data_IF_199655308069
#
_entry.id   IF_199655308069
#
_cell.length_a   1.000
_cell.length_b   1.000
_cell.length_c   1.000
_cell.angle_alpha   90.00
_cell.angle_beta   90.00
_cell.angle_gamma   90.00
#
_symmetry.space_group_name_H-M   'P 1'
#
loop_
_entity.id
_entity.type
_entity.pdbx_description
1 polymer ?
#
# COMPACT_ATOMS: atom_id res chain seq x y z
N UNK A 1 37.56 -1.06 -10.14
CA UNK A 1 36.34 -0.81 -9.76
C UNK A 1 35.82 -1.82 -8.61
N UNK A 2 35.80 -1.20 -7.12
CA UNK A 2 35.94 -2.14 -5.99
C UNK A 2 34.96 -2.77 -6.11
N UNK A 3 35.16 -4.09 -5.97
CA UNK A 3 33.52 -5.75 -6.27
C UNK A 3 32.73 -5.19 -5.31
N UNK A 4 33.39 -5.20 -4.08
CA UNK A 4 32.28 -4.58 -2.81
C UNK A 4 31.39 -3.11 -3.55
N UNK A 5 31.77 -2.49 -4.29
CA UNK A 5 30.84 -1.04 -4.53
C UNK A 5 29.49 -1.81 -5.91
N UNK A 6 30.19 -2.72 -6.38
CA UNK A 6 29.33 -2.97 -7.65
C UNK A 6 28.57 -4.17 -6.79
N UNK A 7 28.21 -4.66 -5.85
CA UNK A 7 27.34 -5.55 -5.05
C UNK A 7 26.40 -4.61 -4.83
N UNK A 8 26.81 -3.65 -3.95
CA UNK A 8 26.18 -2.60 -3.33
C UNK A 8 24.99 -2.28 -4.08
N UNK A 9 25.41 -1.64 -5.29
CA UNK A 9 24.69 -0.91 -6.34
C UNK A 9 23.98 -1.87 -6.98
N UNK A 10 24.29 -3.01 -7.50
CA UNK A 10 23.55 -3.96 -7.80
C UNK A 10 22.15 -4.63 -6.53
N UNK A 11 22.67 -4.72 -5.62
CA UNK A 11 21.68 -4.64 -4.49
C UNK A 11 20.76 -3.53 -4.48
N UNK A 12 20.93 -2.00 -4.45
CA UNK A 12 20.49 -0.83 -4.51
C UNK A 12 19.35 -1.12 -5.49
N UNK A 13 19.90 -1.31 -6.53
CA UNK A 13 19.06 -1.61 -8.24
C UNK A 13 17.62 -2.79 -8.19
N UNK A 14 18.24 -3.58 -7.37
CA UNK A 14 17.15 -4.52 -7.34
C UNK A 14 16.33 -4.68 -6.38
N UNK A 15 16.69 -3.58 -4.69
CA UNK A 15 15.53 -3.45 -3.93
C UNK A 15 14.58 -2.29 -4.85
N UNK A 16 14.94 -1.51 -5.70
CA UNK A 16 14.75 -0.61 -6.25
C UNK A 16 13.21 -0.63 -7.37
N UNK A 17 13.62 -1.97 -8.00
CA UNK A 17 12.75 -2.57 -8.84
C UNK A 17 11.66 -3.48 -7.93
N UNK A 18 12.21 -4.06 -7.11
CA UNK A 18 11.24 -4.85 -6.59
C UNK A 18 10.39 -4.12 -5.72
N UNK A 19 10.90 -2.57 -5.04
CA UNK A 19 9.65 -1.93 -4.13
C UNK A 19 8.98 -1.30 -5.77
N UNK A 20 8.90 -1.04 -6.63
CA UNK A 20 8.53 -0.65 -7.83
C UNK A 20 7.10 -1.85 -8.25
N UNK A 21 7.54 -3.11 -8.04
CA UNK A 21 7.00 -4.53 -8.45
C UNK A 21 5.63 -4.61 -7.12
N UNK A 22 5.82 -4.22 -6.78
CA UNK A 22 5.29 -4.11 -5.17
C UNK A 22 4.31 -3.16 -4.97
N UNK A 23 4.72 -1.84 -5.58
CA UNK A 23 3.46 -0.67 -5.13
C UNK A 23 2.67 -0.50 -6.35
N UNK A 24 3.47 -0.92 -7.77
CA UNK A 24 2.81 -0.77 -9.20
C UNK A 24 1.45 -1.30 -9.40
N UNK A 25 1.13 -2.96 -8.54
CA UNK A 25 -0.35 -2.89 -8.23
C UNK A 25 -1.87 -2.39 -7.28
N UNK A 26 -1.28 -1.29 -6.50
CA UNK A 26 -1.88 -0.62 -5.51
C UNK A 26 -2.45 0.59 -6.71
N UNK A 27 -1.93 0.98 -6.92
CA UNK A 27 -1.90 2.11 -8.04
C UNK A 27 -3.33 2.02 -9.68
N UNK A 28 -3.03 0.86 -9.63
CA UNK A 28 -3.54 0.45 -11.18
C UNK A 28 -4.16 -0.77 -10.98
N UNK A 29 -5.33 0.24 -11.43
CA UNK A 29 -6.79 -1.43 -11.05
C UNK A 29 -6.71 -2.54 -12.16
N UNK A 30 -6.05 -2.18 -13.68
CA UNK A 30 -6.24 -2.96 -14.51
C UNK A 30 -4.73 -3.79 -14.42
N UNK A 31 -3.93 -4.27 -13.35
CA UNK A 31 -2.96 -4.92 -13.11
C UNK A 31 -3.31 -6.91 -13.65
N UNK A 32 -2.35 -7.62 -14.33
CA UNK A 32 -2.53 -9.19 -14.30
C UNK A 32 -3.00 -9.53 -12.56
N UNK A 33 -4.56 -10.78 -12.76
CA UNK A 33 -4.86 -11.29 -11.82
C UNK A 33 -3.74 -11.83 -10.39
N UNK A 34 -2.76 -12.63 -11.43
CA UNK A 34 -1.57 -13.17 -10.87
C UNK A 34 -0.62 -12.30 -9.84
N UNK A 35 -0.24 -11.40 -10.53
CA UNK A 35 0.41 -10.07 -10.08
C UNK A 35 0.05 -9.58 -8.34
N UNK A 36 -1.34 -9.17 -8.65
CA UNK A 36 -2.62 -8.73 -7.17
C UNK A 36 -2.16 -9.76 -6.43
N UNK A 37 -2.47 -11.28 -6.74
CA UNK A 37 -2.55 -12.23 -6.05
C UNK A 37 -1.59 -12.76 -5.27
N UNK A 38 -0.25 -12.21 -5.86
CA UNK A 38 0.98 -12.87 -5.09
C UNK A 38 1.73 -11.76 -4.47
N UNK A 39 1.58 -10.55 -5.32
CA UNK A 39 2.50 -9.39 -4.43
C UNK A 39 1.31 -8.05 -3.72
N UNK A 40 0.18 -8.03 -3.79
CA UNK A 40 -0.40 -7.14 -3.04
C UNK A 40 -2.09 -7.35 -3.24
N UNK A 41 -2.57 -8.25 -2.67
CA UNK A 41 -3.85 -8.94 -2.92
C UNK A 41 -4.92 -8.20 -2.53
N UNK A 42 -4.59 -6.89 -1.44
CA UNK A 42 -5.26 -6.17 -1.11
C UNK A 42 -4.92 -4.74 -1.50
N UNK A 43 -3.97 -4.40 -2.29
CA UNK A 43 -2.67 -3.33 -2.66
C UNK A 43 -2.90 -2.69 -1.13
N UNK A 44 -2.50 -1.18 -1.30
CA UNK A 44 -2.01 -0.22 -0.26
C UNK A 44 -3.28 -0.11 0.43
N UNK A 45 -4.36 -0.70 1.91
CA UNK A 45 -5.19 -0.27 2.66
C UNK A 45 -5.36 1.81 2.98
N UNK A 46 -5.78 2.19 1.99
CA UNK A 46 -5.99 3.34 1.88
C UNK A 46 -6.85 4.20 3.62
N UNK A 47 -6.86 4.79 4.42
CA UNK A 47 -7.56 5.39 5.80
C UNK A 47 -8.60 6.03 5.30
N UNK A 48 -9.67 5.99 6.23
CA UNK A 48 -11.19 6.04 5.91
C UNK A 48 -10.77 8.04 4.86
N UNK A 49 -10.05 8.53 5.61
CA UNK A 49 -9.79 10.01 5.11
C UNK A 49 -8.93 9.81 3.94
N UNK A 50 -8.89 9.61 3.48
CA UNK A 50 -7.83 9.09 1.62
C UNK A 50 -8.67 8.14 1.05
N UNK A 51 -9.88 7.58 1.64
CA UNK A 51 -10.73 6.54 1.11
C UNK A 51 -11.95 7.58 0.83
N UNK A 52 -12.11 8.96 1.68
CA UNK A 52 -13.38 9.52 1.54
C UNK A 52 -14.70 9.03 1.90
N UNK A 53 -14.33 8.24 2.97
CA UNK A 53 -15.56 7.45 4.01
C UNK A 53 -16.26 8.19 4.85
N UNK A 54 -17.20 7.89 5.79
CA UNK A 54 -17.58 8.52 6.76
C UNK A 54 -17.75 7.82 7.78
N UNK A 55 -16.78 7.67 9.45
CA UNK A 55 -16.73 6.65 10.09
C UNK A 55 -17.86 7.85 11.02
N UNK A 56 -19.04 6.69 10.98
CA UNK A 56 -20.32 7.51 11.89
C UNK A 56 -20.39 6.75 12.81
N UNK A 57 -19.85 7.50 14.47
CA UNK A 57 -19.93 7.03 15.95
C UNK A 57 -21.44 7.49 16.48
N UNK A 58 -22.50 6.85 16.22
CA UNK A 58 -23.57 7.15 17.34
C UNK A 58 -23.12 7.22 18.10
N UNK A 59 -23.80 8.05 19.64
CA UNK A 59 -23.83 8.07 20.93
C UNK A 59 -25.06 8.27 21.54
N UNK A 60 -25.61 7.67 22.36
CA UNK A 60 -27.20 8.02 22.64
C UNK A 60 -26.47 9.45 23.66
N UNK A 61 -27.39 10.25 23.45
CA UNK A 61 -26.98 11.89 23.99
C UNK A 61 -28.46 11.43 25.34
N UNK A 62 -27.47 11.22 26.41
CA UNK A 62 -28.46 10.83 27.86
C UNK A 62 -28.99 12.27 28.26
N UNK A 63 -28.31 13.52 27.88
CA UNK A 63 -28.76 14.62 28.56
C UNK A 63 -30.18 14.91 28.11
N UNK A 64 -30.47 14.37 26.46
CA UNK A 64 -31.73 14.59 26.16
C UNK A 64 -33.06 13.90 26.14
N UNK A 65 -33.00 12.72 26.80
CA UNK A 65 -33.54 11.96 27.66
C UNK A 65 -33.66 11.67 29.32
N UNK A 66 -33.47 12.89 29.91
CA UNK A 66 -34.02 13.00 31.36
C UNK A 66 -35.16 13.95 30.96
#
# INVERSE_FOLDING_TARGET
>A
MNTTLKLKVGLLFFLIILAVITIVPSFYANTPSWWKKYMAPEGLRLGLDLQGGMHLVLKVNLQKAQ
#
